data_IF_899363367723
#
_entry.id   IF_899363367723
#
_cell.length_a   1.000
_cell.length_b   1.000
_cell.length_c   1.000
_cell.angle_alpha   90.00
_cell.angle_beta   90.00
_cell.angle_gamma   90.00
#
_symmetry.space_group_name_H-M   'P 1'
#
loop_
_entity.id
_entity.type
_entity.pdbx_description
1 polymer ?
#
# COMPACT_ATOMS: atom_id res chain seq x y z
N UNK A 1 0.17 -7.74 17.79
CA UNK A 1 0.38 -7.72 15.97
C UNK A 1 1.20 -6.58 15.91
N UNK A 2 2.10 -6.44 14.90
CA UNK A 2 2.26 -5.14 14.11
C UNK A 2 2.55 -5.11 12.64
N UNK A 3 2.22 -3.68 12.41
CA UNK A 3 2.81 -3.24 10.70
C UNK A 3 3.95 -3.15 10.45
N UNK A 4 4.96 -2.97 11.17
CA UNK A 4 6.45 -2.52 10.95
C UNK A 4 7.21 -4.19 11.62
N UNK A 5 7.66 -4.43 10.53
CA UNK A 5 9.18 -5.40 11.02
C UNK A 5 10.33 -4.75 11.99
N UNK A 6 9.58 -5.27 13.05
CA UNK A 6 10.53 -4.56 13.67
C UNK A 6 11.85 -6.62 14.12
N UNK A 7 13.17 -6.51 14.08
CA UNK A 7 14.07 -7.76 14.21
C UNK A 7 13.84 -7.58 16.05
N UNK A 8 12.96 -7.33 16.89
CA UNK A 8 12.41 -7.66 18.20
C UNK A 8 11.02 -7.26 18.73
N UNK A 9 10.61 -8.45 19.24
CA UNK A 9 9.33 -7.96 20.46
C UNK A 9 7.62 -8.05 19.87
N UNK A 10 7.60 -8.64 18.53
CA UNK A 10 6.08 -8.65 18.22
C UNK A 10 5.90 -9.26 16.91
N UNK A 11 4.78 -10.39 16.46
CA UNK A 11 4.95 -10.82 15.55
C UNK A 11 3.90 -9.87 14.33
N UNK A 12 4.03 -9.79 12.94
CA UNK A 12 3.58 -9.19 12.29
C UNK A 12 2.01 -9.96 11.95
N UNK A 13 0.80 -8.94 11.77
CA UNK A 13 -0.34 -9.51 11.81
C UNK A 13 -0.15 -10.72 10.79
N UNK A 14 -1.49 -11.66 10.66
CA UNK A 14 -1.30 -13.26 9.63
C UNK A 14 -1.04 -12.42 8.23
N UNK A 15 -2.14 -11.73 7.79
CA UNK A 15 -2.03 -11.59 6.14
C UNK A 15 -0.66 -10.76 5.51
N UNK A 16 -0.03 -10.03 6.39
CA UNK A 16 1.60 -9.39 6.53
C UNK A 16 2.13 -10.60 5.86
N UNK A 17 1.89 -11.47 7.06
CA UNK A 17 3.01 -12.62 7.12
C UNK A 17 2.72 -13.85 6.14
N UNK A 18 1.97 -13.94 5.49
CA UNK A 18 1.52 -14.39 4.35
C UNK A 18 2.05 -14.50 3.36
N UNK A 19 2.24 -13.17 2.97
CA UNK A 19 2.70 -12.01 1.90
C UNK A 19 4.83 -12.32 2.13
N UNK A 20 5.33 -12.12 3.38
CA UNK A 20 6.67 -12.03 2.89
C UNK A 20 7.01 -13.29 4.11
N UNK A 21 6.37 -14.00 4.25
CA UNK A 21 7.07 -15.59 5.12
C UNK A 21 6.84 -16.41 3.85
N UNK A 22 8.22 -17.02 4.06
CA UNK A 22 8.02 -18.63 3.84
C UNK A 22 8.18 -19.85 4.51
N UNK A 23 6.75 -20.12 4.96
CA UNK A 23 6.60 -21.49 5.95
C UNK A 23 7.05 -22.53 5.44
N UNK A 24 7.29 -22.88 4.24
CA UNK A 24 7.78 -24.31 3.71
C UNK A 24 8.30 -23.97 2.30
N UNK A 25 9.18 -25.22 1.79
CA UNK A 25 9.56 -24.96 0.68
C UNK A 25 8.35 -25.37 -0.15
N UNK A 26 8.67 -24.37 -1.57
CA UNK A 26 7.85 -24.19 -2.67
C UNK A 26 8.71 -24.27 -3.78
N UNK A 27 8.05 -25.59 -4.64
CA UNK A 27 8.61 -26.36 -5.96
C UNK A 27 7.61 -26.54 -6.83
N UNK A 28 7.75 -26.93 -8.23
CA UNK A 28 7.31 -27.71 -9.47
C UNK A 28 6.03 -28.97 -8.49
N UNK A 29 5.39 -28.82 -9.01
CA UNK A 29 3.62 -29.45 -8.61
C UNK A 29 3.09 -28.80 -7.24
N UNK A 30 3.51 -27.74 -6.41
CA UNK A 30 2.78 -27.09 -5.81
C UNK A 30 1.44 -26.46 -6.78
N UNK A 31 0.30 -26.18 -5.98
CA UNK A 31 -0.51 -25.62 -6.53
C UNK A 31 -1.42 -24.79 -5.69
N UNK A 32 -2.27 -23.46 -5.98
CA UNK A 32 -3.42 -22.62 -5.40
C UNK A 32 -2.47 -21.66 -4.79
N UNK A 33 -2.80 -20.81 -3.59
CA UNK A 33 -1.81 -19.63 -3.16
C UNK A 33 -0.62 -19.63 -3.14
N UNK A 34 0.10 -20.56 -2.46
CA UNK A 34 1.46 -20.58 -2.32
C UNK A 34 1.95 -20.24 -4.05
N UNK A 35 1.47 -21.20 -4.91
CA UNK A 35 2.17 -20.99 -6.59
C UNK A 35 1.82 -19.85 -6.98
N UNK A 36 0.56 -19.36 -6.94
CA UNK A 36 0.12 -18.13 -7.10
C UNK A 36 1.00 -16.70 -6.69
N UNK A 37 1.51 -16.99 -5.20
CA UNK A 37 2.08 -15.79 -4.58
C UNK A 37 3.74 -15.68 -4.98
N UNK A 38 4.57 -16.68 -5.79
CA UNK A 38 5.53 -16.89 -6.50
C UNK A 38 5.70 -16.03 -7.80
N UNK A 39 4.58 -16.70 -8.88
CA UNK A 39 3.84 -16.42 -10.24
C UNK A 39 3.75 -14.65 -9.82
N UNK A 40 2.80 -13.87 -8.43
CA UNK A 40 2.79 -12.67 -8.31
C UNK A 40 3.67 -11.74 -8.37
N UNK A 41 4.73 -12.45 -7.24
CA UNK A 41 6.27 -11.88 -6.96
C UNK A 41 7.27 -12.38 -7.65
N UNK A 42 7.09 -12.89 -9.16
CA UNK A 42 7.83 -12.74 -9.79
C UNK A 42 7.67 -11.74 -11.31
N UNK A 43 6.00 -11.68 -11.23
CA UNK A 43 5.46 -10.17 -11.88
C UNK A 43 6.24 -9.50 -11.35
N UNK A 44 5.52 -9.14 -10.16
CA UNK A 44 6.71 -7.83 -9.76
C UNK A 44 7.52 -7.43 -9.84
N UNK A 45 8.67 -8.57 -9.98
CA UNK A 45 10.20 -8.25 -9.75
C UNK A 45 10.22 -8.63 -11.88
N UNK A 46 9.73 -7.94 -12.45
CA UNK A 46 9.72 -7.79 -13.51
C UNK A 46 9.64 -9.02 -14.68
N UNK A 47 9.49 -9.96 -14.42
CA UNK A 47 9.11 -11.12 -15.07
C UNK A 47 8.13 -11.70 -15.08
N UNK A 48 7.83 -11.87 -16.53
CA UNK A 48 6.28 -12.23 -17.51
C UNK A 48 5.73 -13.74 -17.46
N UNK A 49 4.85 -14.25 -16.88
CA UNK A 49 4.12 -15.04 -16.74
C UNK A 49 2.66 -15.07 -16.20
N UNK A 50 2.26 -16.19 -16.82
CA UNK A 50 0.57 -16.52 -16.36
C UNK A 50 0.35 -16.15 -14.64
N UNK A 51 -0.62 -15.81 -14.29
CA UNK A 51 -0.96 -16.76 -12.71
C UNK A 51 -1.52 -17.14 -12.94
N UNK A 52 -1.58 -18.69 -12.81
CA UNK A 52 -2.55 -19.94 -13.15
C UNK A 52 -2.75 -20.65 -12.20
N UNK A 53 -1.82 -19.85 -10.73
CA UNK A 53 -1.99 -20.73 -9.42
C UNK A 53 -1.25 -22.75 -9.65
N UNK A 54 -0.68 -22.89 -10.18
CA UNK A 54 0.16 -24.08 -10.96
C UNK A 54 1.59 -23.44 -11.00
N UNK A 55 2.28 -24.54 -10.36
CA UNK A 55 3.97 -24.40 -10.24
C UNK A 55 4.54 -25.21 -11.31
N UNK A 56 3.89 -25.16 -12.61
CA UNK A 56 4.44 -25.64 -13.46
C UNK A 56 6.03 -25.76 -14.37
N UNK A 57 6.12 -25.83 -15.22
CA UNK A 57 7.94 -25.76 -15.66
C UNK A 57 7.93 -24.77 -16.52
N UNK A 58 6.80 -23.98 -16.31
CA UNK A 58 6.99 -22.36 -16.97
C UNK A 58 7.47 -21.70 -15.72
N UNK A 59 6.72 -21.49 -14.75
CA UNK A 59 7.05 -21.10 -12.91
C UNK A 59 8.78 -21.41 -12.58
N UNK A 60 8.61 -22.94 -12.66
CA UNK A 60 9.96 -23.62 -12.42
C UNK A 60 11.02 -22.81 -12.90
N UNK A 61 11.07 -22.51 -14.16
CA UNK A 61 11.85 -21.81 -15.20
C UNK A 61 12.15 -20.46 -15.13
N UNK A 62 11.13 -19.71 -14.69
CA UNK A 62 11.34 -18.13 -14.39
C UNK A 62 11.66 -18.11 -12.94
N UNK A 63 11.44 -19.15 -11.88
CA UNK A 63 11.89 -18.81 -10.77
C UNK A 63 13.57 -19.37 -10.98
N UNK A 64 14.10 -19.86 -12.06
CA UNK A 64 15.21 -20.12 -12.27
C UNK A 64 16.18 -18.98 -12.18
N UNK A 65 15.59 -18.06 -13.81
CA UNK A 65 15.90 -17.27 -14.08
C UNK A 65 16.37 -16.08 -13.28
N UNK A 66 15.28 -16.16 -12.08
CA UNK A 66 14.88 -15.02 -10.70
C UNK A 66 16.48 -15.27 -10.22
N UNK A 67 16.38 -16.55 -9.93
CA UNK A 67 17.83 -16.92 -9.21
C UNK A 67 18.82 -16.60 -9.39
N UNK A 68 19.06 -17.04 -10.94
CA UNK A 68 20.42 -16.65 -11.82
C UNK A 68 20.56 -14.90 -11.69
N UNK A 69 19.39 -14.00 -11.98
CA UNK A 69 19.53 -12.87 -11.89
C UNK A 69 19.98 -12.21 -10.41
N UNK A 70 19.44 -12.95 -9.54
CA UNK A 70 20.11 -12.53 -8.11
C UNK A 70 20.87 -13.27 -7.27
N UNK A 71 21.85 -13.84 -8.13
CA UNK A 71 22.92 -14.51 -7.98
C UNK A 71 22.86 -15.64 -6.42
N UNK A 72 21.24 -16.13 -6.81
CA UNK A 72 20.96 -17.09 -5.43
C UNK A 72 21.02 -18.48 -6.85
N UNK A 73 21.26 -19.72 -5.37
CA UNK A 73 21.25 -20.89 -6.19
C UNK A 73 19.82 -21.37 -7.35
N UNK A 74 20.78 -21.57 -8.38
CA UNK A 74 19.35 -21.66 -9.10
C UNK A 74 19.24 -23.50 -9.12
N UNK A 75 18.20 -23.72 -8.52
CA UNK A 75 17.50 -25.04 -8.29
C UNK A 75 15.76 -24.95 -8.73
N UNK A 76 15.20 -23.78 -8.87
CA UNK A 76 14.24 -23.87 -8.84
C UNK A 76 12.79 -23.71 -8.40
N UNK A 77 13.84 -23.92 -6.99
CA UNK A 77 13.16 -24.55 -5.52
C UNK A 77 12.79 -22.87 -4.61
N UNK A 78 11.78 -22.13 -4.58
CA UNK A 78 11.90 -21.21 -3.53
C UNK A 78 11.39 -21.37 -1.88
N UNK A 79 12.31 -21.36 -1.21
CA UNK A 79 12.60 -21.39 -0.14
C UNK A 79 12.92 -19.75 0.54
N UNK A 80 13.10 -20.07 1.67
CA UNK A 80 12.89 -18.43 2.47
C UNK A 80 14.00 -17.95 2.19
N UNK A 81 15.32 -18.26 1.76
CA UNK A 81 16.40 -17.39 1.06
C UNK A 81 15.76 -16.15 -0.36
N UNK A 82 15.44 -17.52 -1.24
CA UNK A 82 15.11 -17.14 -2.62
C UNK A 82 13.68 -15.96 -2.21
N UNK A 83 12.73 -16.71 -1.55
CA UNK A 83 11.29 -15.47 -1.29
C UNK A 83 11.52 -14.09 -0.55
N UNK A 84 12.63 -13.95 0.42
CA UNK A 84 13.59 -12.67 1.07
C UNK A 84 13.60 -12.06 -0.18
N UNK A 85 14.52 -12.31 -1.09
CA UNK A 85 14.72 -11.30 -2.34
C UNK A 85 13.20 -10.97 -3.26
N UNK A 86 12.19 -12.43 -3.16
CA UNK A 86 11.19 -11.79 -4.03
C UNK A 86 10.00 -10.95 -3.32
N UNK A 87 10.30 -10.83 -1.98
CA UNK A 87 9.56 -9.88 -1.40
C UNK A 87 10.59 -8.43 -0.84
N UNK A 88 11.73 -8.39 -1.50
CA UNK A 88 12.44 -7.45 -0.99
C UNK A 88 11.57 -6.30 -0.12
N UNK A 89 11.24 -5.50 -1.78
CA UNK A 89 10.40 -4.31 -1.49
C UNK A 89 9.17 -4.25 -0.71
N UNK A 90 8.25 -5.03 -0.28
CA UNK A 90 7.26 -5.30 0.42
C UNK A 90 8.26 -5.36 2.40
N UNK A 91 9.36 -5.79 2.27
CA UNK A 91 10.22 -6.06 3.58
C UNK A 91 10.76 -4.23 3.64
N UNK A 92 11.16 -3.87 2.44
CA UNK A 92 11.65 -2.58 2.50
C UNK A 92 11.09 -1.35 3.20
N UNK A 93 9.58 -1.27 3.17
CA UNK A 93 8.67 -0.44 3.55
C UNK A 93 7.94 -1.28 5.20
N UNK A 94 8.28 -2.42 5.19
CA UNK A 94 7.81 -2.78 6.83
C UNK A 94 8.84 -2.43 7.38
N UNK A 95 9.86 -2.71 7.25
CA UNK A 95 11.17 -2.29 8.01
C UNK A 95 11.32 -0.97 8.52
N UNK A 96 11.34 -0.23 7.46
CA UNK A 96 11.65 1.16 7.63
C UNK A 96 11.22 2.14 8.72
N UNK A 97 12.27 2.62 9.52
CA UNK A 97 11.84 3.17 10.72
C UNK A 97 11.75 4.74 9.98
N UNK A 98 11.10 5.64 11.40
CA UNK A 98 11.14 6.73 11.03
C UNK A 98 12.50 7.70 11.14
N UNK A 99 12.34 8.99 10.58
CA UNK A 99 13.48 9.73 10.79
C UNK A 99 13.43 10.96 11.76
N UNK A 100 12.65 10.37 12.93
CA UNK A 100 12.31 11.36 13.94
C UNK A 100 11.38 12.67 14.23
N UNK A 101 10.65 12.28 13.01
CA UNK A 101 9.51 13.34 12.92
C UNK A 101 8.48 12.98 14.15
N UNK A 102 8.42 13.82 15.47
CA UNK A 102 7.51 14.01 15.92
C UNK A 102 6.14 13.92 15.36
N UNK A 103 5.34 14.44 14.27
CA UNK A 103 4.66 14.64 14.13
C UNK A 103 3.90 13.62 12.93
N UNK A 104 2.96 13.31 13.37
CA UNK A 104 2.04 12.09 12.58
C UNK A 104 1.85 12.55 10.93
N UNK A 105 1.65 14.13 10.67
CA UNK A 105 0.78 14.22 8.87
C UNK A 105 2.73 13.87 8.52
N UNK A 106 3.91 14.41 8.77
CA UNK A 106 5.30 13.77 8.29
C UNK A 106 5.55 12.37 8.31
N UNK A 107 5.33 12.05 9.53
CA UNK A 107 5.41 10.66 9.77
C UNK A 107 4.80 9.52 8.51
N UNK A 108 3.26 9.92 8.52
CA UNK A 108 2.61 9.15 7.18
C UNK A 108 3.37 9.59 5.92
N UNK A 109 3.82 11.07 5.37
CA UNK A 109 4.03 11.24 4.54
C UNK A 109 5.79 10.25 3.90
N UNK A 110 6.43 10.19 5.04
CA UNK A 110 7.65 9.33 5.53
C UNK A 110 7.48 7.89 4.86
N UNK A 111 5.82 7.61 5.18
CA UNK A 111 5.61 6.39 4.33
C UNK A 111 5.10 6.17 3.16
N UNK A 112 4.52 7.53 3.15
CA UNK A 112 3.55 7.66 1.53
C UNK A 112 4.74 7.48 0.44
N UNK A 113 5.91 8.25 1.19
CA UNK A 113 7.05 8.34 0.16
C UNK A 113 7.68 6.92 0.44
N UNK A 114 8.37 6.06 1.43
CA UNK A 114 8.83 4.38 0.89
C UNK A 114 8.10 4.01 0.36
N UNK A 115 6.73 3.42 -0.13
CA UNK A 115 5.77 2.90 -0.67
C UNK A 115 6.01 3.84 -1.80
N UNK A 116 5.44 4.54 -2.29
CA UNK A 116 5.87 5.43 -3.12
C UNK A 116 7.19 5.24 -4.42
N UNK A 117 8.40 4.78 -3.32
CA UNK A 117 9.80 4.48 -3.96
C UNK A 117 10.26 3.12 -4.81
N UNK A 118 9.21 2.23 -4.08
CA UNK A 118 8.67 0.64 -4.21
C UNK A 118 7.62 0.73 -5.24
N UNK A 119 6.65 1.34 -5.55
CA UNK A 119 6.25 1.24 -7.20
C UNK A 119 5.15 0.00 -6.60
N UNK A 120 4.48 0.04 -5.81
CA UNK A 120 3.38 -1.08 -5.53
C UNK A 120 2.09 -0.99 -6.49
N UNK A 121 2.40 -1.78 -7.14
CA UNK A 121 1.06 -2.78 -8.59
C UNK A 121 -0.03 -3.71 -8.08
N UNK A 122 -0.74 -3.91 -8.49
CA UNK A 122 -1.95 -4.40 -8.85
C UNK A 122 -0.94 -6.08 -9.75
N UNK A 123 -1.49 -7.05 -9.73
CA UNK A 123 -0.64 -8.37 -10.29
C UNK A 123 -1.73 -9.12 -10.46
N UNK A 124 -2.09 -9.95 -11.38
CA UNK A 124 -3.11 -10.85 -10.94
C UNK A 124 -4.38 -10.62 -11.96
N UNK A 125 -4.55 -9.19 -11.88
CA UNK A 125 -6.00 -9.28 -12.45
C UNK A 125 -6.36 -7.37 -11.37
N UNK A 126 -7.90 -6.69 -11.85
CA UNK A 126 -8.12 -5.59 -11.12
C UNK A 126 -8.22 -6.06 -9.38
N UNK A 127 -7.32 -4.76 -8.60
CA UNK A 127 -7.56 -4.46 -7.11
C UNK A 127 -7.12 -5.92 -6.64
N UNK A 128 -6.02 -7.07 -7.59
CA UNK A 128 -5.44 -8.09 -6.85
C UNK A 128 -3.80 -7.51 -6.34
N UNK A 129 -3.41 -8.92 -5.98
CA UNK A 129 -2.00 -9.04 -5.72
C UNK A 129 -1.71 -8.67 -4.43
N UNK A 130 -0.22 -8.87 -4.13
CA UNK A 130 0.32 -8.84 -3.00
C UNK A 130 0.62 -7.48 -2.30
N UNK A 131 0.22 -6.23 -2.70
CA UNK A 131 0.25 -5.02 -2.54
C UNK A 131 -1.15 -4.71 -2.10
N UNK A 132 -2.19 -5.44 -2.89
CA UNK A 132 -3.40 -4.92 -2.02
C UNK A 132 -3.95 -6.00 -1.44
N UNK A 133 -3.05 -6.90 -1.26
CA UNK A 133 -3.44 -8.13 0.37
C UNK A 133 -2.73 -7.26 1.17
N UNK A 134 -1.63 -6.39 1.14
CA UNK A 134 -1.78 -6.12 2.35
C UNK A 134 -2.19 -4.36 2.99
N UNK A 135 -2.68 -3.84 1.81
CA UNK A 135 -3.18 -2.83 2.30
C UNK A 135 -4.77 -2.97 2.59
N UNK A 136 -5.28 -4.07 2.12
CA UNK A 136 -6.80 -4.72 2.59
C UNK A 136 -6.52 -6.17 3.18
N UNK A 137 -5.69 -5.82 4.31
CA UNK A 137 -6.25 -7.10 5.46
C UNK A 137 -6.15 -8.23 4.79
N UNK A 138 -5.47 -8.74 3.97
CA UNK A 138 -5.38 -10.17 3.26
C UNK A 138 -6.71 -9.92 2.17
N UNK A 139 -7.32 -8.78 2.11
CA UNK A 139 -8.47 -9.10 0.87
C UNK A 139 -7.95 -8.75 -0.26
N UNK A 140 -8.78 -9.04 -1.59
CA UNK A 140 -8.23 -8.83 -3.31
C UNK A 140 -9.51 -8.87 -3.89
N UNK A 141 -9.42 -8.24 -5.26
CA UNK A 141 -10.89 -8.69 -6.42
C UNK A 141 -11.31 -7.38 -6.39
N UNK A 142 -11.86 -7.23 -7.68
CA UNK A 142 -12.94 -6.14 -7.71
C UNK A 142 -13.76 -5.30 -6.53
N UNK A 143 -14.17 -6.32 -5.93
CA UNK A 143 -14.51 -5.95 -4.55
C UNK A 143 -14.23 -4.80 -3.44
N UNK A 144 -12.83 -4.85 -3.76
CA UNK A 144 -11.90 -3.86 -2.62
C UNK A 144 -11.00 -3.38 -3.31
N UNK A 145 -11.54 -1.76 -4.32
CA UNK A 145 -10.59 -1.38 -4.27
C UNK A 145 -9.96 -0.55 -2.84
N UNK A 146 -8.55 -0.23 -3.12
CA UNK A 146 -7.35 -0.28 -2.50
C UNK A 146 -7.17 1.16 -2.02
N UNK A 147 -7.34 2.39 -2.14
CA UNK A 147 -7.32 3.59 -2.08
C UNK A 147 -7.27 4.14 -1.00
N UNK A 148 -8.29 3.73 -0.07
CA UNK A 148 -8.64 4.10 1.44
C UNK A 148 -8.18 3.49 2.39
N UNK A 149 -7.45 1.90 1.67
CA UNK A 149 -7.13 0.86 2.25
C UNK A 149 -5.53 1.01 2.53
N UNK A 150 -5.15 1.77 1.53
CA UNK A 150 -3.56 2.51 0.96
C UNK A 150 -3.59 3.37 2.46
N UNK A 151 -4.26 4.52 2.64
CA UNK A 151 -4.24 5.34 3.74
C UNK A 151 -4.56 5.32 4.97
N UNK A 152 -4.97 4.12 5.12
CA UNK A 152 -5.27 3.75 5.89
C UNK A 152 -4.37 2.50 6.92
N UNK A 153 -3.99 1.74 6.72
CA UNK A 153 -2.60 1.19 6.06
C UNK A 153 -1.19 2.31 6.07
N UNK A 154 -1.15 3.04 5.98
CA UNK A 154 0.34 4.02 6.13
C UNK A 154 -0.26 4.92 7.60
N UNK A 155 -1.40 5.56 7.86
CA UNK A 155 -1.76 5.67 8.88
C UNK A 155 -1.43 4.86 10.19
N UNK A 156 -1.81 3.68 9.97
CA UNK A 156 -1.35 2.74 10.94
C UNK A 156 0.52 2.20 11.00
N UNK A 157 1.19 2.27 10.30
CA UNK A 157 2.40 1.99 10.46
C UNK A 157 3.08 3.81 10.74
N UNK A 158 2.53 4.52 10.50
CA UNK A 158 3.07 6.02 11.20
C UNK A 158 2.74 6.16 12.62
N UNK A 159 1.21 5.94 13.18
CA UNK A 159 1.23 5.95 14.20
C UNK A 159 1.73 4.61 15.41
N UNK A 160 1.70 3.49 14.92
CA UNK A 160 3.04 2.42 15.46
C UNK A 160 4.44 2.74 15.27
N UNK A 161 4.94 3.70 14.54
CA UNK A 161 6.38 4.10 14.30
C UNK A 161 6.51 5.37 15.65
N UNK A 162 5.19 5.77 15.72
CA UNK A 162 5.37 6.85 16.82
C UNK A 162 4.69 6.82 17.78
N UNK A 163 4.43 5.49 18.36
CA UNK A 163 3.77 5.07 19.33
C UNK A 163 2.82 6.14 19.94
N UNK A 164 1.71 6.16 18.83
CA UNK A 164 0.33 7.19 18.62
C UNK A 164 -1.01 6.60 18.97
N UNK A 165 -1.98 6.46 19.29
CA UNK A 165 -3.33 6.16 19.09
C UNK A 165 -4.11 7.12 17.40
N UNK A 166 -3.87 6.36 16.80
CA UNK A 166 -4.88 6.76 15.35
C UNK A 166 -6.04 7.59 15.41
N UNK A 167 -6.02 8.85 14.74
CA UNK A 167 -6.48 9.96 15.04
C UNK A 167 -8.16 9.91 14.70
N UNK A 168 -7.78 8.91 13.81
CA UNK A 168 -9.41 8.07 13.15
C UNK A 168 -9.48 6.68 13.25
N UNK A 169 -10.39 5.61 12.82
CA UNK A 169 -10.06 4.08 13.64
C UNK A 169 -9.74 3.83 11.80
N UNK A 170 -9.71 4.35 10.46
CA UNK A 170 -9.20 4.10 9.18
C UNK A 170 -10.61 3.14 8.84
N UNK A 171 -10.54 2.74 7.72
CA UNK A 171 -11.59 1.85 6.58
C UNK A 171 -10.83 1.75 5.39
N UNK A 172 -11.70 0.76 4.68
CA UNK A 172 -11.31 0.51 3.09
C UNK A 172 -12.78 1.10 2.43
N UNK A 173 -13.28 2.56 2.95
CA UNK A 173 -14.08 3.39 2.12
C UNK A 173 -14.20 4.64 2.37
N UNK A 174 -14.30 5.16 1.30
CA UNK A 174 -13.63 7.31 1.94
C UNK A 174 -15.19 7.69 2.11
N UNK A 175 -16.15 6.94 2.44
CA UNK A 175 -17.37 7.68 3.13
C UNK A 175 -17.06 7.45 4.42
N UNK A 176 -16.42 6.18 5.24
CA UNK A 176 -15.83 5.83 6.37
C UNK A 176 -15.35 6.89 6.68
N UNK A 177 -14.38 6.72 6.25
CA UNK A 177 -12.92 7.82 6.64
C UNK A 177 -13.53 9.36 6.77
N UNK A 178 -14.64 9.76 6.06
CA UNK A 178 -14.83 10.76 5.84
C UNK A 178 -15.78 10.99 7.37
N UNK A 179 -16.61 10.24 7.57
CA UNK A 179 -17.36 10.45 8.83
C UNK A 179 -16.94 10.12 9.76
N UNK A 180 -15.73 9.53 9.96
CA UNK A 180 -15.22 9.29 10.93
C UNK A 180 -14.66 11.00 11.40
N UNK A 181 -13.66 11.41 10.17
CA UNK A 181 -13.20 12.47 10.58
C UNK A 181 -14.12 14.10 10.71
N UNK A 182 -15.34 13.68 10.13
CA UNK A 182 -16.34 15.01 10.75
C UNK A 182 -16.92 14.98 12.02
N UNK A 183 -16.78 13.17 12.55
CA UNK A 183 -17.03 13.14 13.73
C UNK A 183 -15.77 13.38 15.28
N UNK A 184 -14.97 13.47 14.19
CA UNK A 184 -13.55 14.16 15.12
C UNK A 184 -13.24 15.45 14.72
N UNK A 185 -13.93 15.96 14.18
CA UNK A 185 -13.76 17.87 14.35
C UNK A 185 -12.19 17.63 13.03
N UNK A 186 -11.90 16.54 12.03
CA UNK A 186 -11.13 17.23 11.53
C UNK A 186 -11.36 17.46 9.98
N UNK A 187 -12.85 17.42 9.69
CA UNK A 187 -13.02 17.19 8.63
C UNK A 187 -13.03 18.75 7.70
N UNK A 188 -12.54 18.91 6.49
CA UNK A 188 -12.51 20.29 6.15
C UNK A 188 -13.30 20.21 4.59
N UNK A 189 -14.67 20.75 4.53
CA UNK A 189 -15.63 21.21 3.49
C UNK A 189 -14.80 21.60 2.23
N UNK A 190 -14.37 21.59 0.94
CA UNK A 190 -14.62 21.97 -0.24
C UNK A 190 -13.35 23.56 -0.12
N UNK A 191 -12.12 23.62 -0.27
CA UNK A 191 -11.25 25.16 -0.24
C UNK A 191 -10.02 24.84 0.18
N UNK A 192 -9.35 25.76 0.06
CA UNK A 192 -7.82 25.56 0.72
C UNK A 192 -8.29 26.26 2.45
N UNK A 193 -7.87 25.68 3.85
CA UNK A 193 -7.97 26.18 4.16
C UNK A 193 -7.34 27.76 3.98
N UNK A 194 -7.56 28.77 5.21
CA UNK A 194 -6.65 30.30 5.11
C UNK A 194 -5.04 30.10 5.23
N UNK A 195 -4.65 28.98 6.06
CA UNK A 195 -4.12 28.85 6.41
C UNK A 195 -3.26 27.45 5.60
N UNK A 196 -3.69 27.62 4.09
CA UNK A 196 -3.17 26.12 3.54
C UNK A 196 -3.20 24.42 3.82
N UNK A 197 -3.09 24.25 3.71
CA UNK A 197 -3.49 22.56 3.48
C UNK A 197 -1.75 22.04 4.28
N UNK A 198 -1.82 21.28 5.41
CA UNK A 198 -0.45 20.89 6.03
C UNK A 198 -0.39 19.47 4.81
N UNK A 199 0.96 19.34 4.74
CA UNK A 199 1.24 18.12 4.60
C UNK A 199 1.11 16.87 5.26
N UNK A 200 0.60 15.82 4.28
CA UNK A 200 0.16 15.07 5.52
C UNK A 200 -1.25 14.79 5.58
N UNK A 201 -2.39 16.00 5.05
CA UNK A 201 -3.30 16.02 4.88
C UNK A 201 -4.12 14.91 3.96
N UNK A 202 -5.15 14.43 4.30
CA UNK A 202 -5.73 13.16 2.94
C UNK A 202 -6.83 14.32 2.63
N UNK A 203 -6.58 14.21 1.44
CA UNK A 203 -7.40 14.44 0.05
C UNK A 203 -8.76 13.64 0.40
N UNK A 204 -10.11 13.85 -0.78
CA UNK A 204 -11.24 12.65 -1.04
C UNK A 204 -11.93 13.56 -1.86
N UNK A 205 -11.91 12.51 -2.98
CA UNK A 205 -12.39 12.91 -4.08
C UNK A 205 -14.09 13.02 -4.06
N UNK A 206 -14.71 14.27 -3.84
CA UNK A 206 -16.08 14.43 -3.78
C UNK A 206 -16.77 13.82 -4.69
N UNK A 207 -18.10 12.76 -4.86
CA UNK A 207 -18.94 12.89 -5.72
C UNK A 207 -19.86 13.31 -5.63
N UNK A 208 -21.23 13.36 -4.45
CA UNK A 208 -21.96 14.16 -3.72
C UNK A 208 -20.98 14.42 -2.10
N UNK A 209 -22.35 15.19 -1.39
CA UNK A 209 -22.18 15.68 -0.18
C UNK A 209 -21.83 14.95 0.34
N UNK A 210 -22.64 13.43 0.61
CA UNK A 210 -22.20 11.88 0.99
C UNK A 210 -21.50 11.09 0.92
N UNK A 211 -20.61 11.14 -0.34
CA UNK A 211 -20.09 9.96 -1.24
C UNK A 211 -18.99 10.87 -1.67
N UNK A 212 -17.70 9.65 -1.49
CA UNK A 212 -16.28 9.82 -1.97
C UNK A 212 -15.56 8.85 -2.60
N UNK A 213 -15.32 9.06 -3.56
CA UNK A 213 -14.80 7.76 -4.20
C UNK A 213 -13.29 7.77 -4.25
N UNK A 214 -12.34 8.33 -4.23
CA UNK A 214 -11.16 8.13 -3.95
C UNK A 214 -10.42 8.98 -2.85
N UNK A 215 -9.13 8.78 -2.79
CA UNK A 215 -8.37 9.53 -1.57
C UNK A 215 -6.99 9.16 -1.68
N UNK A 216 -6.15 9.87 -1.17
CA UNK A 216 -4.55 9.51 -0.76
C UNK A 216 -4.22 11.08 -0.39
N UNK A 217 -2.97 10.60 0.03
CA UNK A 217 -1.94 12.10 0.75
C UNK A 217 -1.57 13.33 0.31
N UNK A 218 -2.17 14.55 0.58
CA UNK A 218 -1.36 15.56 0.30
C UNK A 218 -0.18 15.65 0.77
N UNK A 219 0.73 16.15 -0.38
CA UNK A 219 2.64 16.02 0.23
C UNK A 219 2.78 17.66 0.16
N UNK A 220 2.11 18.22 -0.73
CA UNK A 220 2.61 19.59 -0.90
C UNK A 220 1.70 20.68 -1.41
N UNK A 221 0.87 21.69 -1.17
CA UNK A 221 -0.33 22.48 -1.37
C UNK A 221 0.25 23.98 -2.33
N UNK A 222 0.23 24.17 -3.49
CA UNK A 222 0.24 24.95 -4.02
C UNK A 222 -1.12 26.09 -3.66
N UNK A 223 -1.11 27.19 -4.79
CA UNK A 223 -2.27 28.25 -4.43
C UNK A 223 -3.38 28.02 -5.58
N UNK A 224 -3.32 26.90 -6.69
CA UNK A 224 -4.47 26.52 -7.01
C UNK A 224 -4.24 24.93 -7.48
N UNK A 225 -3.30 24.03 -7.20
CA UNK A 225 -3.40 22.64 -7.24
C UNK A 225 -2.09 22.58 -5.94
N UNK A 226 -2.37 21.00 -5.54
CA UNK A 226 -1.81 20.48 -4.55
C UNK A 226 -1.17 18.92 -5.06
N UNK A 227 -0.22 18.31 -4.73
CA UNK A 227 0.36 17.11 -5.39
C UNK A 227 0.43 16.03 -4.27
N UNK A 228 0.02 15.19 -4.25
CA UNK A 228 -0.58 13.93 -3.45
C UNK A 228 0.26 12.43 -4.23
N UNK A 229 0.30 11.60 -2.53
CA UNK A 229 0.64 10.26 -3.42
C UNK A 229 -0.21 9.31 -2.74
N UNK A 230 -1.09 8.40 -3.50
CA UNK A 230 -2.01 8.03 -3.84
C UNK A 230 -2.21 6.38 -4.19
N UNK A 231 -2.88 5.63 -3.84
CA UNK A 231 -3.06 3.90 -3.98
C UNK A 231 -4.35 3.96 -4.77
N UNK A 232 -4.57 2.48 -6.08
CA UNK A 232 -5.18 2.42 -6.43
C UNK A 232 -5.65 3.68 -7.39
N UNK A 233 -4.89 4.46 -8.09
CA UNK A 233 -4.64 5.68 -9.48
C UNK A 233 -3.98 4.78 -10.18
N UNK A 234 -3.74 5.72 -11.68
CA UNK A 234 -3.44 5.75 -12.64
C UNK A 234 -3.37 7.02 -13.62
N UNK A 235 -2.78 6.89 -14.26
CA UNK A 235 -2.37 8.17 -15.45
C UNK A 235 -3.44 8.62 -16.02
N UNK A 236 -4.38 8.37 -15.79
CA UNK A 236 -6.03 8.86 -16.47
C UNK A 236 -6.96 9.38 -15.35
N UNK A 237 -6.22 9.49 -14.14
CA UNK A 237 -7.16 10.16 -13.03
C UNK A 237 -8.43 9.23 -12.70
N UNK A 238 -8.81 8.20 -13.39
CA UNK A 238 -9.75 7.10 -12.99
C UNK A 238 -9.96 6.52 -11.50
N UNK A 239 -11.16 6.36 -11.22
CA UNK A 239 -11.39 5.75 -9.99
C UNK A 239 -10.94 4.43 -9.58
N UNK A 240 -10.31 3.70 -10.52
CA UNK A 240 -9.89 2.47 -10.43
C UNK A 240 -8.46 2.15 -11.29
N UNK A 241 -7.54 2.57 -10.36
CA UNK A 241 -5.93 2.75 -10.79
C UNK A 241 -5.33 1.37 -10.68
N UNK A 242 -4.26 1.39 -10.45
CA UNK A 242 -3.52 -0.01 -10.29
C UNK A 242 -2.35 -0.02 -9.60
N UNK A 243 -1.88 1.17 -9.42
CA UNK A 243 -0.30 1.67 -8.87
C UNK A 243 -0.36 2.21 -7.63
N UNK A 244 0.21 2.50 -6.84
CA UNK A 244 0.63 3.78 -5.98
C UNK A 244 1.74 4.92 -6.92
N UNK A 245 1.16 6.12 -6.83
CA UNK A 245 2.16 6.70 -7.76
C UNK A 245 1.39 8.15 -7.34
N UNK A 246 2.04 9.65 -7.94
CA UNK A 246 2.70 10.84 -7.48
C UNK A 246 1.25 11.61 -8.83
N UNK A 247 0.56 12.38 -7.91
CA UNK A 247 -0.54 13.22 -8.99
C UNK A 247 -0.75 14.80 -8.39
N UNK A 248 -0.68 15.44 -9.20
CA UNK A 248 -1.44 16.99 -8.92
C UNK A 248 -2.96 16.89 -9.29
N UNK A 249 -3.56 17.96 -7.95
CA UNK A 249 -4.95 17.77 -8.01
C UNK A 249 -4.98 19.21 -7.87
N UNK A 250 -6.47 19.52 -8.47
CA UNK A 250 -7.32 21.13 -7.91
C UNK A 250 -8.44 20.79 -7.30
N UNK A 251 -8.44 21.95 -6.56
CA UNK A 251 -9.25 21.80 -5.07
C UNK A 251 -10.58 21.52 -5.58
N UNK A 252 -11.17 21.89 -6.92
CA UNK A 252 -12.39 21.63 -6.60
C UNK A 252 -13.12 20.41 -6.91
N UNK A 253 -14.35 20.07 -5.95
CA UNK A 253 -14.52 19.11 -5.50
C UNK A 253 -13.88 17.86 -4.97
N UNK A 254 -12.90 18.67 -3.95
CA UNK A 254 -12.28 18.12 -3.09
C UNK A 254 -12.51 18.15 -1.52
N UNK A 255 -12.64 17.17 -0.53
CA UNK A 255 -13.00 17.56 0.99
C UNK A 255 -11.68 17.32 1.28
N UNK A 256 -10.91 17.54 2.76
CA UNK A 256 -9.72 17.38 3.26
C UNK A 256 -10.18 16.93 4.60
N UNK A 257 -9.30 15.95 5.07
CA UNK A 257 -9.25 15.11 6.32
C UNK A 257 -8.12 15.99 6.73
N UNK A 258 -7.84 16.82 8.25
CA UNK A 258 -6.26 17.65 8.25
C UNK A 258 -6.68 17.16 9.56
N UNK A 259 -5.13 16.58 9.70
CA UNK A 259 -4.63 16.24 11.39
C UNK A 259 -4.84 17.34 12.06
N UNK A 260 -5.31 16.94 13.60
CA UNK A 260 -4.97 17.76 14.75
C UNK A 260 -3.61 18.72 14.49
N UNK A 261 -3.32 20.03 15.13
CA UNK A 261 -2.48 20.97 15.11
C UNK A 261 -1.32 19.75 16.21
N UNK A 262 -0.58 19.18 15.92
CA UNK A 262 0.31 18.73 16.97
C UNK A 262 1.31 19.46 16.93
#
# INVERSE_FOLDING_TARGET
MRYTYSENTGPLFPWIRDEVECPELIKKGKRGMAARRVQEWLCLNGLSLVIDEDYGPVTETTVREFQRANNLVDDGEVGPITWAVLVADMLAVLKATSNNSEKLSFAVLERARAHLAVHPVETGGQNRGPWVRLYMKGHEGNAWPWCAGFVTFLMEQACELLDRRMPISGSFSCDSLAAQARAAGMFVEEGVPPEGLPPGTIFLNRRTSTDWTHTGFVHEAEETLFHTIEGNTNDEGSREGYEVCARRRGYSGKDFIVFPTE
#
